data_IF_745330075291
#
_entry.id   IF_745330075291
#
_cell.length_a   1.000
_cell.length_b   1.000
_cell.length_c   1.000
_cell.angle_alpha   90.00
_cell.angle_beta   90.00
_cell.angle_gamma   90.00
#
_symmetry.space_group_name_H-M   'P 1'
#
loop_
_entity.id
_entity.type
_entity.pdbx_description
1 polymer ?
#
# COMPACT_ATOMS: atom_id res chain seq x y z
N UNK A 1 -22.51 -16.55 -1.88
CA UNK A 1 -21.58 -16.54 -0.93
C UNK A 1 -21.76 -15.44 -0.02
N UNK A 2 -22.23 -15.35 1.29
CA UNK A 2 -22.20 -14.57 1.84
C UNK A 2 -21.02 -13.66 2.18
N UNK A 3 -21.45 -12.42 2.74
CA UNK A 3 -20.42 -11.65 3.19
C UNK A 3 -19.30 -12.45 4.51
N UNK A 4 -20.38 -12.66 4.75
CA UNK A 4 -19.35 -14.23 6.46
C UNK A 4 -18.38 -14.60 5.87
N UNK A 5 -18.55 -15.49 5.06
CA UNK A 5 -18.47 -16.14 4.57
C UNK A 5 -16.77 -16.26 3.96
N UNK A 6 -16.58 -14.66 3.37
CA UNK A 6 -15.53 -14.16 2.79
C UNK A 6 -14.40 -13.69 4.13
N UNK A 7 -15.45 -12.85 4.85
CA UNK A 7 -14.76 -12.51 5.82
C UNK A 7 -14.06 -13.71 7.29
N UNK A 8 -14.97 -14.39 7.28
CA UNK A 8 -14.09 -15.83 8.08
C UNK A 8 -13.20 -16.64 7.18
N UNK A 9 -13.21 -16.59 5.89
CA UNK A 9 -12.01 -17.42 5.36
C UNK A 9 -10.67 -16.36 5.02
N UNK A 10 -10.95 -15.06 5.41
CA UNK A 10 -9.67 -14.42 5.34
C UNK A 10 -9.51 -14.59 6.79
N UNK A 11 -10.06 -14.48 7.93
CA UNK A 11 -9.80 -14.25 9.76
C UNK A 11 -9.31 -15.86 9.45
N UNK A 12 -9.69 -16.89 9.26
CA UNK A 12 -9.19 -18.37 9.13
C UNK A 12 -7.60 -18.28 8.54
N UNK A 13 -7.43 -17.66 7.20
CA UNK A 13 -6.11 -17.43 6.23
C UNK A 13 -5.21 -16.85 7.33
N UNK A 14 -5.61 -16.07 7.70
CA UNK A 14 -5.02 -15.10 8.80
C UNK A 14 -4.03 -15.91 9.83
N UNK A 15 -5.23 -16.45 10.67
CA UNK A 15 -4.89 -17.35 11.79
C UNK A 15 -3.82 -18.26 11.45
N UNK A 16 -3.97 -18.94 10.12
CA UNK A 16 -3.35 -20.05 9.22
C UNK A 16 -1.66 -19.26 9.01
N UNK A 17 -1.46 -18.27 9.14
CA UNK A 17 -0.45 -17.81 8.31
C UNK A 17 0.36 -17.17 9.76
N UNK A 18 -0.33 -16.87 10.94
CA UNK A 18 0.43 -16.56 12.20
C UNK A 18 0.48 -17.60 13.00
N UNK A 19 -0.12 -18.61 12.92
CA UNK A 19 0.35 -19.89 13.50
C UNK A 19 1.53 -20.48 12.60
N UNK A 20 1.43 -20.74 11.25
CA UNK A 20 2.11 -21.54 10.86
C UNK A 20 3.78 -20.81 10.85
N UNK A 21 3.44 -19.01 10.43
CA UNK A 21 4.73 -18.36 10.28
C UNK A 21 5.07 -18.26 12.38
N UNK A 22 4.68 -18.46 13.50
CA UNK A 22 4.92 -18.60 14.43
C UNK A 22 5.82 -19.91 14.81
N UNK A 23 4.91 -21.06 14.31
CA UNK A 23 5.64 -22.53 14.42
C UNK A 23 6.90 -22.71 13.77
N UNK A 24 6.99 -21.86 12.37
CA UNK A 24 7.88 -21.88 11.69
C UNK A 24 9.24 -20.89 12.21
N UNK A 25 8.80 -19.75 12.77
CA UNK A 25 10.17 -18.96 13.14
C UNK A 25 10.33 -19.61 14.90
N UNK A 26 9.57 -20.29 15.63
CA UNK A 26 9.92 -21.22 16.98
C UNK A 26 10.79 -22.48 16.29
N UNK A 27 10.70 -23.15 15.76
CA UNK A 27 11.03 -24.55 14.69
C UNK A 27 12.62 -24.16 14.08
N UNK A 28 13.04 -23.02 13.18
CA UNK A 28 13.90 -22.76 12.01
C UNK A 28 14.68 -21.86 12.95
N UNK A 29 14.40 -21.09 13.93
CA UNK A 29 15.51 -20.28 14.21
C UNK A 29 15.75 -20.62 15.87
N UNK A 30 17.05 -21.66 15.88
CA UNK A 30 17.30 -21.80 17.28
C UNK A 30 18.02 -20.45 17.83
N UNK A 31 17.85 -19.99 17.81
CA UNK A 31 18.28 -18.40 19.25
C UNK A 31 16.86 -18.77 19.78
N UNK A 32 15.65 -18.66 19.26
CA UNK A 32 14.76 -18.26 20.27
C UNK A 32 14.34 -19.37 21.47
N UNK A 33 14.40 -20.27 21.46
CA UNK A 33 14.23 -21.33 22.44
C UNK A 33 14.38 -20.90 23.85
N UNK A 34 15.85 -20.23 24.03
CA UNK A 34 16.13 -19.77 25.32
C UNK A 34 15.28 -17.98 25.59
N UNK A 35 14.25 -17.50 25.20
CA UNK A 35 14.23 -16.10 25.02
C UNK A 35 12.38 -16.22 25.49
N UNK A 36 12.12 -15.73 27.15
CA UNK A 36 11.22 -15.90 27.65
C UNK A 36 9.42 -15.29 26.57
N UNK A 37 8.32 -15.41 27.47
CA UNK A 37 7.12 -15.06 27.05
C UNK A 37 7.01 -13.21 26.17
N UNK A 38 7.77 -12.52 26.48
CA UNK A 38 8.05 -11.30 25.80
C UNK A 38 8.44 -11.13 24.59
N UNK A 39 9.53 -12.18 24.25
CA UNK A 39 10.07 -12.76 22.64
C UNK A 39 8.84 -13.21 21.41
N UNK A 40 8.42 -14.34 22.35
CA UNK A 40 7.19 -14.72 22.14
C UNK A 40 6.06 -13.91 21.22
N UNK A 41 5.82 -12.67 22.17
CA UNK A 41 4.65 -11.66 22.24
C UNK A 41 5.23 -10.85 21.01
N UNK A 42 6.45 -10.62 21.29
CA UNK A 42 7.09 -9.23 20.29
C UNK A 42 6.87 -10.48 18.90
N UNK A 43 7.23 -11.12 18.50
CA UNK A 43 7.19 -11.64 17.47
C UNK A 43 5.71 -12.29 16.76
N UNK A 44 4.84 -12.55 18.02
CA UNK A 44 2.96 -12.34 17.57
C UNK A 44 3.14 -10.94 16.95
N UNK A 45 3.11 -9.71 17.76
CA UNK A 45 3.16 -8.22 17.85
C UNK A 45 3.44 -8.11 16.00
N UNK A 46 5.28 -8.57 16.00
CA UNK A 46 5.52 -8.26 14.62
C UNK A 46 5.17 -8.70 13.82
N UNK A 47 4.05 -10.11 13.71
CA UNK A 47 3.42 -10.86 13.02
C UNK A 47 2.15 -10.02 12.37
N UNK A 48 1.35 -9.63 13.44
CA UNK A 48 0.03 -8.76 13.51
C UNK A 48 0.55 -7.66 12.82
N UNK A 49 1.57 -6.85 13.14
CA UNK A 49 1.94 -6.05 12.37
C UNK A 49 2.22 -5.81 10.81
N UNK A 50 2.85 -6.79 10.17
CA UNK A 50 2.91 -7.46 8.73
C UNK A 50 1.39 -7.84 8.27
N UNK A 51 0.95 -9.04 9.05
CA UNK A 51 -0.06 -9.40 8.27
C UNK A 51 -1.09 -8.49 8.37
N UNK A 52 -1.92 -8.03 9.51
CA UNK A 52 -2.94 -7.43 9.90
C UNK A 52 -3.45 -6.05 8.88
N UNK A 53 -2.14 -5.51 8.13
CA UNK A 53 -2.43 -4.34 7.14
C UNK A 53 -3.13 -4.95 5.84
N UNK A 54 -2.52 -6.01 5.33
CA UNK A 54 -2.87 -6.36 4.55
C UNK A 54 -4.06 -7.26 4.41
N UNK A 55 -4.51 -7.94 5.58
CA UNK A 55 -5.63 -8.43 5.36
C UNK A 55 -6.95 -6.97 5.68
N UNK A 56 -6.74 -6.50 6.05
CA UNK A 56 -7.78 -5.04 6.09
C UNK A 56 -7.30 -4.56 4.92
N UNK A 57 -6.47 -4.79 4.34
CA UNK A 57 -6.35 -4.42 2.71
C UNK A 57 -7.44 -4.85 2.07
N UNK A 58 -7.45 -5.96 1.81
CA UNK A 58 -7.54 -7.33 1.04
C UNK A 58 -9.13 -7.12 1.65
N UNK A 59 -9.58 -7.27 2.96
CA UNK A 59 -11.07 -7.25 3.06
C UNK A 59 -11.74 -5.91 2.76
N UNK A 60 -11.26 -5.19 2.49
CA UNK A 60 -11.15 -3.72 1.82
C UNK A 60 -12.09 -3.72 0.55
N UNK A 61 -10.80 -3.78 -0.30
CA UNK A 61 -11.03 -4.41 -1.47
C UNK A 61 -11.85 -5.11 -1.87
N UNK A 62 -12.10 -6.61 -1.10
CA UNK A 62 -13.13 -8.08 -1.27
C UNK A 62 -14.60 -6.89 -1.27
N UNK A 63 -14.63 -6.22 -0.10
CA UNK A 63 -16.02 -6.04 0.37
C UNK A 63 -16.27 -4.75 -1.09
N UNK A 64 -15.72 -3.95 -1.55
CA UNK A 64 -15.70 -3.25 -2.64
C UNK A 64 -16.27 -3.90 -4.02
N UNK A 65 -15.36 -5.25 -4.23
CA UNK A 65 -15.74 -5.70 -5.31
C UNK A 65 -17.03 -6.84 -5.37
N UNK A 66 -17.52 -7.13 -4.20
CA UNK A 66 -18.15 -7.88 -4.05
C UNK A 66 -19.29 -6.66 -4.16
N UNK A 67 -19.65 -5.77 -3.35
CA UNK A 67 -20.92 -4.17 -3.76
C UNK A 67 -21.23 -4.25 -4.85
N UNK A 68 -20.00 -3.89 -5.84
CA UNK A 68 -19.69 -3.69 -7.00
C UNK A 68 -20.59 -4.69 -7.40
N UNK A 69 -20.20 -6.11 -7.85
CA UNK A 69 -20.85 -7.22 -8.29
C UNK A 69 -22.07 -7.40 -7.80
N UNK A 70 -22.27 -7.64 -6.92
CA UNK A 70 -23.55 -7.75 -6.19
C UNK A 70 -24.73 -6.76 -6.75
N UNK A 71 -24.55 -5.59 -7.09
CA UNK A 71 -25.43 -4.39 -7.67
C UNK A 71 -25.07 -4.48 -9.21
N UNK A 72 -24.66 -5.48 -9.48
CA UNK A 72 -24.03 -5.56 -11.26
C UNK A 72 -25.16 -6.51 -11.83
N UNK A 73 -25.80 -5.95 -13.20
CA UNK A 73 -26.41 -6.58 -13.76
C UNK A 73 -26.20 -8.12 -14.06
N UNK A 74 -26.79 -9.09 -14.26
CA UNK A 74 -26.47 -10.55 -14.63
C UNK A 74 -25.58 -10.39 -16.13
N UNK A 75 -25.52 -9.49 -16.74
CA UNK A 75 -24.84 -9.22 -18.10
C UNK A 75 -23.50 -9.05 -17.59
N UNK A 76 -22.17 -9.69 -17.65
CA UNK A 76 -20.86 -9.99 -17.86
C UNK A 76 -20.49 -8.05 -18.71
N UNK A 77 -21.05 -7.49 -19.20
CA UNK A 77 -20.66 -6.65 -19.78
C UNK A 77 -21.30 -5.36 -19.08
N UNK A 78 -22.19 -5.45 -18.47
CA UNK A 78 -22.39 -4.60 -17.15
C UNK A 78 -21.78 -4.53 -16.14
N UNK A 79 -21.15 -5.88 -15.66
CA UNK A 79 -20.52 -5.69 -14.57
C UNK A 79 -19.09 -5.47 -14.56
N UNK A 80 -18.06 -6.17 -15.87
CA UNK A 80 -17.32 -5.20 -15.99
C UNK A 80 -17.21 -3.63 -15.99
N UNK A 81 -18.06 -3.44 -16.37
CA UNK A 81 -17.82 -1.40 -16.57
C UNK A 81 -18.63 -1.12 -15.23
N UNK A 82 -19.67 -2.04 -14.64
CA UNK A 82 -19.86 -1.63 -13.19
C UNK A 82 -18.97 -1.33 -12.40
N UNK A 83 -17.42 -2.39 -12.55
CA UNK A 83 -16.60 -3.01 -11.45
C UNK A 83 -15.55 -1.19 -12.13
N UNK A 84 -15.19 -1.38 -13.35
CA UNK A 84 -14.33 -0.47 -13.71
C UNK A 84 -14.68 1.09 -13.30
N UNK A 85 -15.91 1.46 -13.25
CA UNK A 85 -16.57 2.93 -13.19
C UNK A 85 -16.87 2.94 -11.37
N UNK A 86 -16.88 1.70 -10.73
CA UNK A 86 -17.22 1.77 -9.41
C UNK A 86 -16.15 2.82 -8.36
N UNK A 87 -15.01 2.95 -9.17
CA UNK A 87 -13.75 3.50 -8.28
C UNK A 87 -13.51 4.89 -9.09
N UNK A 88 -14.27 5.55 -10.12
CA UNK A 88 -14.31 6.97 -10.52
C UNK A 88 -14.33 8.25 -9.35
N UNK A 89 -13.54 9.48 -9.99
CA UNK A 89 -13.59 10.73 -8.89
C UNK A 89 -14.96 10.65 -8.88
N UNK A 90 -15.56 12.21 -7.98
CA UNK A 90 -16.79 12.50 -7.67
C UNK A 90 -17.62 12.86 -9.16
N UNK A 91 -16.80 13.91 -9.41
CA UNK A 91 -16.84 14.71 -10.79
C UNK A 91 -17.12 13.56 -11.76
N UNK A 92 -16.69 12.90 -12.16
CA UNK A 92 -16.95 11.56 -13.16
C UNK A 92 -17.78 10.33 -12.55
N UNK A 93 -18.51 10.91 -11.57
CA UNK A 93 -19.39 9.53 -11.65
C UNK A 93 -20.78 9.55 -12.39
N UNK A 94 -21.00 10.47 -13.14
CA UNK A 94 -22.12 11.81 -13.98
C UNK A 94 -21.76 10.19 -15.22
N UNK A 95 -20.18 10.51 -15.53
CA UNK A 95 -19.81 9.65 -16.84
C UNK A 95 -19.66 8.45 -16.88
N UNK A 96 -19.51 7.61 -15.68
CA UNK A 96 -19.69 6.59 -15.41
C UNK A 96 -21.27 5.66 -15.67
N UNK A 97 -21.65 6.95 -15.47
CA UNK A 97 -23.61 6.67 -15.11
C UNK A 97 -23.80 6.63 -16.37
N UNK A 98 -23.60 7.75 -17.32
CA UNK A 98 -23.67 7.62 -19.24
C UNK A 98 -23.55 6.78 -19.81
N UNK A 99 -22.05 6.17 -19.32
CA UNK A 99 -21.49 5.19 -19.94
C UNK A 99 -22.29 4.03 -19.71
N UNK A 100 -23.04 4.01 -18.50
CA UNK A 100 -24.18 2.69 -18.25
C UNK A 100 -25.29 3.03 -19.28
N UNK A 101 -26.11 3.95 -18.95
CA UNK A 101 -26.79 3.49 -19.66
C UNK A 101 -26.75 3.49 -21.68
N UNK A 102 -25.87 4.55 -22.09
CA UNK A 102 -25.28 3.81 -23.67
C UNK A 102 -24.93 2.50 -23.57
N UNK A 103 -24.47 1.43 -22.64
CA UNK A 103 -24.53 0.15 -22.68
C UNK A 103 -25.51 -0.34 -22.69
N UNK A 104 -27.16 0.01 -21.73
CA UNK A 104 -28.22 -0.40 -21.97
C UNK A 104 -28.89 -0.36 -23.24
N UNK A 105 -28.73 0.69 -24.23
CA UNK A 105 -29.06 1.20 -25.77
C UNK A 105 -28.57 0.04 -26.45
N UNK A 106 -27.46 -0.66 -26.20
CA UNK A 106 -27.00 -1.35 -27.55
C UNK A 106 -27.48 -2.92 -27.33
N UNK A 107 -27.93 -3.31 -28.41
CA UNK A 107 -28.81 -4.96 -28.49
C UNK A 107 -27.56 -6.07 -28.59
N UNK A 108 -26.54 -5.36 -29.32
CA UNK A 108 -25.67 -6.21 -29.68
C UNK A 108 -24.71 -6.98 -29.09
N UNK A 109 -24.99 -8.10 -28.34
CA UNK A 109 -23.46 -8.73 -27.22
C UNK A 109 -22.61 -8.37 -27.81
N UNK A 110 -22.05 -8.93 -28.70
CA UNK A 110 -20.75 -7.92 -29.21
C UNK A 110 -20.24 -7.11 -29.18
N UNK A 111 -20.96 -6.34 -29.36
CA UNK A 111 -20.81 -4.64 -29.42
C UNK A 111 -21.16 -4.15 -28.06
N UNK A 112 -21.75 -4.69 -27.06
CA UNK A 112 -21.70 -4.32 -26.04
C UNK A 112 -20.39 -4.47 -24.89
N UNK A 113 -19.95 -5.92 -25.08
CA UNK A 113 -18.65 -6.41 -25.18
C UNK A 113 -17.60 -5.21 -24.92
N UNK A 114 -17.56 -5.16 -26.82
CA UNK A 114 -16.26 -4.47 -27.24
C UNK A 114 -16.78 -2.41 -26.46
N UNK A 115 -17.73 -2.52 -26.68
CA UNK A 115 -18.04 -0.94 -25.82
C UNK A 115 -17.71 -0.86 -24.41
N UNK A 116 -17.89 -1.88 -23.28
CA UNK A 116 -17.61 -2.14 -22.05
C UNK A 116 -16.56 -2.23 -21.71
N UNK A 117 -15.71 -2.68 -22.41
CA UNK A 117 -14.05 -2.46 -22.89
C UNK A 117 -13.38 -1.49 -23.31
N UNK A 118 -13.74 -1.38 -23.64
CA UNK A 118 -13.61 0.40 -24.59
C UNK A 118 -13.54 1.35 -23.41
N UNK A 119 -14.93 1.09 -22.63
CA UNK A 119 -14.78 2.92 -21.44
C UNK A 119 -14.24 1.81 -20.11
N UNK A 120 -14.25 0.46 -19.68
CA UNK A 120 -13.35 0.06 -19.08
C UNK A 120 -11.67 0.26 -19.21
N UNK A 121 -11.44 0.33 -20.24
CA UNK A 121 -10.03 0.56 -20.58
C UNK A 121 -10.16 2.74 -20.53
N UNK A 122 -10.45 2.74 -21.01
CA UNK A 122 -10.55 4.63 -20.74
C UNK A 122 -10.73 5.04 -19.41
N UNK A 123 -11.43 4.49 -18.38
CA UNK A 123 -11.70 4.46 -17.37
C UNK A 123 -10.49 4.28 -16.50
N UNK A 124 -10.15 3.21 -16.84
CA UNK A 124 -8.25 2.74 -16.68
C UNK A 124 -6.91 3.95 -16.35
N UNK A 125 -7.06 4.05 -17.90
CA UNK A 125 -5.98 5.52 -18.46
C UNK A 125 -6.19 6.67 -17.95
N UNK A 126 -7.42 6.70 -16.99
CA UNK A 126 -7.63 8.14 -16.88
C UNK A 126 -7.09 8.82 -15.12
N UNK A 127 -5.96 7.77 -14.69
CA UNK A 127 -5.21 8.08 -13.65
C UNK A 127 -3.96 8.43 -14.54
N UNK A 128 -2.87 9.60 -13.83
CA UNK A 128 -2.90 10.63 -12.70
C UNK A 128 -2.72 12.19 -13.04
N UNK A 129 -3.68 12.75 -12.14
CA UNK A 129 -3.24 14.23 -12.08
C UNK A 129 -2.04 14.84 -11.91
N UNK A 130 -1.45 16.15 -11.75
CA UNK A 130 -0.25 16.79 -11.15
C UNK A 130 -0.28 16.25 -10.16
N UNK A 131 -1.33 16.39 -9.47
CA UNK A 131 -1.58 16.31 -7.54
C UNK A 131 -1.28 15.06 -7.61
N UNK A 132 -1.15 13.36 -8.51
CA UNK A 132 -0.28 12.33 -7.91
C UNK A 132 1.06 12.58 -8.11
N UNK A 133 1.51 12.98 -9.23
CA UNK A 133 2.88 12.71 -9.80
C UNK A 133 3.70 14.10 -8.69
N UNK A 134 3.12 15.29 -8.18
CA UNK A 134 3.96 15.80 -7.27
C UNK A 134 3.93 14.99 -5.79
N UNK A 135 3.11 14.18 -5.40
CA UNK A 135 3.10 12.93 -4.47
C UNK A 135 4.32 12.21 -4.43
N UNK A 136 3.86 11.71 -5.59
CA UNK A 136 5.45 10.39 -5.84
C UNK A 136 6.16 11.10 -5.98
N UNK A 137 7.06 11.88 -6.22
CA UNK A 137 8.06 13.11 -6.57
C UNK A 137 8.64 13.50 -5.16
N UNK A 138 7.98 14.13 -4.70
CA UNK A 138 7.55 14.02 -3.05
C UNK A 138 8.01 13.10 -1.86
N UNK A 139 7.22 11.97 -2.44
CA UNK A 139 7.70 10.65 -1.47
C UNK A 139 9.12 10.35 -1.51
N UNK A 140 9.32 10.00 -3.08
CA UNK A 140 10.81 9.45 -3.56
C UNK A 140 11.99 10.65 -2.86
N UNK A 141 11.71 11.82 -2.61
CA UNK A 141 12.82 13.48 -2.55
C UNK A 141 12.93 12.56 -0.69
N UNK A 142 11.44 12.70 -0.17
CA UNK A 142 11.47 12.71 1.15
C UNK A 142 11.78 11.63 1.89
N UNK A 143 12.15 10.45 0.99
CA UNK A 143 12.51 9.19 1.52
C UNK A 143 14.20 8.93 1.17
N UNK A 144 14.68 9.59 0.74
CA UNK A 144 16.35 10.03 -0.08
C UNK A 144 17.02 10.89 0.92
N UNK A 145 16.09 11.43 1.11
CA UNK A 145 16.53 12.50 2.00
C UNK A 145 16.91 12.27 3.54
N UNK A 146 15.54 12.02 3.99
CA UNK A 146 15.28 10.96 5.41
C UNK A 146 16.40 9.91 5.67
N UNK A 147 16.64 9.03 4.18
CA UNK A 147 17.67 8.08 4.91
C UNK A 147 19.22 8.07 4.80
N UNK A 148 19.34 9.57 3.71
CA UNK A 148 20.88 9.82 4.06
C UNK A 148 21.13 10.76 5.43
N UNK A 149 19.80 11.84 5.89
CA UNK A 149 20.06 12.03 7.38
C UNK A 149 20.42 11.50 7.95
N UNK A 150 19.38 9.96 8.42
CA UNK A 150 19.14 8.80 9.03
C UNK A 150 21.08 8.34 9.27
N UNK A 151 21.29 8.34 7.91
CA UNK A 151 22.63 7.02 7.92
C UNK A 151 23.83 8.61 8.79
N UNK A 152 23.82 9.97 8.24
CA UNK A 152 24.72 10.57 9.03
C UNK A 152 24.79 10.62 10.31
N UNK A 153 23.01 11.38 10.32
CA UNK A 153 23.35 10.86 12.48
C UNK A 153 23.33 9.60 13.19
N UNK A 154 22.56 8.56 12.85
CA UNK A 154 23.30 7.60 13.06
C UNK A 154 25.10 6.54 12.92
N UNK A 155 26.09 6.95 12.19
CA UNK A 155 26.85 6.92 12.11
C UNK A 155 27.99 8.14 12.72
N UNK A 156 27.48 9.26 13.01
CA UNK A 156 28.02 10.26 13.79
C UNK A 156 27.73 10.30 15.28
N UNK A 157 26.81 9.50 15.74
CA UNK A 157 27.07 9.02 17.28
C UNK A 157 27.50 7.84 17.34
N UNK A 158 26.50 7.15 18.00
CA UNK A 158 26.75 5.96 18.61
C UNK A 158 26.94 4.28 17.61
N UNK A 159 26.83 4.49 16.14
CA UNK A 159 26.76 3.88 15.21
C UNK A 159 25.84 2.85 14.82
N UNK A 160 25.08 2.72 15.54
CA UNK A 160 23.46 2.25 15.48
C UNK A 160 22.80 1.93 14.14
N UNK A 161 23.12 1.86 13.26
CA UNK A 161 22.88 1.76 11.98
C UNK A 161 21.58 2.64 11.51
N UNK A 162 20.96 2.46 10.36
CA UNK A 162 19.76 3.19 10.44
C UNK A 162 18.31 2.32 10.56
N UNK A 163 18.83 0.62 10.64
CA UNK A 163 17.02 -0.21 10.35
C UNK A 163 16.10 0.18 11.11
N UNK A 164 16.24 0.85 12.39
CA UNK A 164 15.30 1.34 13.59
C UNK A 164 13.80 2.46 12.35
N UNK A 165 15.32 3.19 11.78
CA UNK A 165 14.12 4.63 11.51
C UNK A 165 13.73 4.26 10.24
N UNK A 166 14.30 3.54 9.27
CA UNK A 166 14.03 3.01 7.94
C UNK A 166 12.75 1.80 8.10
N UNK A 167 12.47 0.87 9.00
CA UNK A 167 11.64 -0.09 8.80
C UNK A 167 10.56 0.13 9.54
N UNK A 168 10.90 1.22 10.56
CA UNK A 168 9.52 1.20 11.69
C UNK A 168 9.07 2.89 11.82
N UNK A 169 7.49 2.96 11.30
CA UNK A 169 7.08 4.20 11.93
C UNK A 169 7.07 5.39 10.40
N UNK A 170 8.09 5.84 10.41
CA UNK A 170 7.71 7.01 9.28
C UNK A 170 7.30 6.89 7.94
N UNK A 171 7.71 5.61 7.27
CA UNK A 171 7.69 5.52 6.28
C UNK A 171 5.74 5.18 5.92
N UNK A 172 5.67 4.28 7.18
CA UNK A 172 4.05 3.74 6.98
C UNK A 172 2.99 5.18 7.45
N UNK A 173 3.50 5.73 8.11
CA UNK A 173 2.53 7.34 7.96
C UNK A 173 2.62 7.90 6.68
N UNK A 174 3.57 8.52 6.04
CA UNK A 174 4.28 8.76 4.85
C UNK A 174 3.13 8.25 3.93
N UNK A 175 3.32 7.02 3.73
CA UNK A 175 2.84 6.45 2.54
C UNK A 175 1.15 6.66 2.82
N UNK A 176 0.72 6.01 4.30
CA UNK A 176 -0.96 6.09 4.21
C UNK A 176 -1.06 7.92 4.32
N UNK A 177 -0.83 8.55 4.38
CA UNK A 177 -0.64 9.78 4.62
C UNK A 177 -1.31 10.32 2.71
N UNK A 178 -0.27 10.28 2.02
CA UNK A 178 -0.42 10.07 0.53
C UNK A 178 -1.64 9.74 0.27
N UNK A 179 -1.55 8.34 0.45
CA UNK A 179 -2.98 7.38 -0.06
C UNK A 179 -4.44 8.15 0.70
N UNK A 180 -4.16 8.54 1.72
CA UNK A 180 -5.87 9.59 2.60
C UNK A 180 -5.57 10.82 1.83
N UNK A 181 -4.32 11.26 1.50
CA UNK A 181 -4.94 12.81 1.20
C UNK A 181 -5.24 12.91 -0.49
N UNK A 182 -4.63 11.60 -1.31
CA UNK A 182 -5.17 11.34 -2.88
C UNK A 182 -6.76 11.15 -2.81
N UNK A 183 -7.24 10.08 -1.54
CA UNK A 183 -8.35 9.47 -1.86
C UNK A 183 -9.40 10.84 -1.50
N UNK A 184 -9.17 11.59 -0.35
CA UNK A 184 -10.01 12.63 0.21
C UNK A 184 -9.74 13.40 -1.13
N UNK A 185 -8.75 14.17 -1.38
CA UNK A 185 -8.76 15.35 -2.62
C UNK A 185 -9.54 14.90 -3.99
N UNK A 186 -10.18 13.79 -4.12
CA UNK A 186 -10.87 13.23 -5.39
C UNK A 186 -12.25 12.30 -5.04
N UNK A 187 -12.43 11.62 -3.74
CA UNK A 187 -13.20 11.07 -3.11
C UNK A 187 -13.32 9.78 -3.73
N UNK A 188 -12.28 9.73 -4.42
CA UNK A 188 -11.73 8.10 -5.20
C UNK A 188 -10.90 7.26 -4.18
N UNK A 189 -11.29 5.89 -3.71
CA UNK A 189 -10.60 5.13 -3.11
C UNK A 189 -9.31 4.59 -4.28
N UNK A 190 -9.48 4.54 -5.55
CA UNK A 190 -9.26 3.67 -6.71
C UNK A 190 -8.06 4.94 -6.82
N UNK A 191 -8.28 6.11 -6.94
CA UNK A 191 -7.16 7.08 -6.96
C UNK A 191 -5.87 7.52 -6.05
N UNK A 192 -6.67 7.01 -4.78
CA UNK A 192 -5.92 6.90 -3.35
C UNK A 192 -4.63 6.05 -3.56
N UNK A 193 -5.41 4.60 -3.82
CA UNK A 193 -4.67 3.24 -3.81
C UNK A 193 -3.77 3.55 -4.83
N UNK A 194 -3.89 3.63 -6.15
CA UNK A 194 -2.82 3.77 -7.27
C UNK A 194 -1.89 4.42 -7.15
N UNK A 195 -2.30 6.47 -6.01
CA UNK A 195 -1.31 7.06 -5.94
C UNK A 195 -0.09 6.38 -5.01
N UNK A 196 -1.16 6.07 -4.03
CA UNK A 196 -0.07 5.80 -2.76
C UNK A 196 0.63 4.21 -3.07
N UNK A 197 0.31 3.24 -4.01
CA UNK A 197 1.35 2.54 -4.57
C UNK A 197 2.23 2.87 -5.17
N UNK A 198 1.58 3.77 -6.10
CA UNK A 198 3.35 4.80 -6.97
C UNK A 198 4.32 5.38 -6.28
N UNK A 199 3.29 6.25 -4.88
CA UNK A 199 4.44 6.69 -3.93
C UNK A 199 5.46 5.71 -2.81
N UNK A 200 4.37 4.10 -2.56
CA UNK A 200 5.50 3.22 -2.23
C UNK A 200 6.33 2.95 -3.58
N UNK A 201 6.73 2.41 -4.42
CA UNK A 201 7.32 2.60 -5.49
C UNK A 201 8.87 3.36 -5.37
N UNK A 202 8.19 4.80 -5.68
CA UNK A 202 8.90 6.04 -5.34
C UNK A 202 9.79 5.82 -3.96
N UNK A 203 9.39 5.47 -2.96
CA UNK A 203 9.89 5.78 -1.78
C UNK A 203 11.12 4.70 -1.53
N UNK A 204 10.45 3.33 -1.93
CA UNK A 204 11.67 2.12 -2.04
C UNK A 204 12.95 2.69 -3.30
N UNK A 205 12.54 3.12 -4.41
CA UNK A 205 13.55 3.84 -5.26
C UNK A 205 14.57 4.97 -4.56
N UNK A 206 13.55 5.79 -3.87
CA UNK A 206 14.53 7.06 -3.68
C UNK A 206 15.50 6.34 -2.03
N UNK A 207 14.67 5.21 -1.31
CA UNK A 207 15.38 4.31 0.03
C UNK A 207 16.73 4.05 -0.91
N UNK A 208 16.35 3.31 -2.30
CA UNK A 208 17.81 2.40 -2.36
C UNK A 208 19.27 3.15 -2.77
N UNK A 209 18.32 3.74 -4.02
CA UNK A 209 19.28 5.25 -4.47
C UNK A 209 20.08 5.92 -3.30
N UNK A 210 19.69 5.57 -2.49
CA UNK A 210 20.78 6.45 -1.11
C UNK A 210 21.29 5.66 -0.44
N UNK A 211 20.79 4.30 0.40
CA UNK A 211 21.16 3.82 0.76
C UNK A 211 22.42 2.55 0.71
N UNK A 212 22.39 2.37 -0.67
CA UNK A 212 23.21 1.39 -1.42
C UNK A 212 24.84 2.35 -1.70
N UNK A 213 24.62 3.37 -1.89
CA UNK A 213 26.06 4.56 -2.35
C UNK A 213 26.39 4.74 -0.54
N UNK A 214 25.70 5.07 0.42
CA UNK A 214 25.97 5.08 1.77
C UNK A 214 26.28 3.96 2.40
N UNK A 215 25.70 2.73 2.11
CA UNK A 215 26.47 1.71 2.35
C UNK A 215 27.95 1.30 2.30
N UNK A 216 27.85 1.40 0.61
CA UNK A 216 29.86 1.25 0.64
C UNK A 216 30.58 2.56 1.24
N UNK A 217 29.86 3.88 1.24
CA UNK A 217 30.82 4.81 2.17
C UNK A 217 31.48 4.40 3.41
N UNK A 218 30.40 3.70 4.20
CA UNK A 218 30.69 3.77 5.47
C UNK A 218 31.07 2.14 5.89
N UNK A 219 30.88 1.45 4.91
CA UNK A 219 31.78 0.53 4.93
C UNK A 219 33.52 0.63 4.68
N UNK A 220 33.49 1.61 4.18
CA UNK A 220 35.41 2.39 3.95
C UNK A 220 36.10 2.74 4.94
N UNK A 221 34.84 3.72 5.39
CA UNK A 221 35.35 4.45 6.63
C UNK A 221 35.02 3.92 8.08
N UNK A 222 33.98 3.45 8.18
CA UNK A 222 33.89 2.87 9.67
C UNK A 222 34.16 0.98 9.89
N UNK A 223 34.09 0.70 8.51
CA UNK A 223 34.56 -1.43 8.25
C UNK A 223 32.73 -2.07 9.16
N UNK A 224 31.33 -1.06 8.99
CA UNK A 224 30.72 -1.24 8.71
C UNK A 224 29.11 -1.05 7.92
N UNK A 225 28.06 -1.79 7.70
CA UNK A 225 27.33 -1.80 6.95
C UNK A 225 26.20 -0.94 7.59
N UNK A 226 25.58 -0.45 6.56
CA UNK A 226 24.72 1.45 6.89
C UNK A 226 23.33 0.40 7.57
N UNK A 227 22.87 -0.78 7.55
CA UNK A 227 21.62 -0.60 7.83
C UNK A 227 21.36 -1.16 9.66
N UNK A 228 22.20 -2.01 9.47
CA UNK A 228 22.40 -2.92 10.60
C UNK A 228 23.82 -2.04 11.72
N UNK A 229 24.97 -1.60 11.04
CA UNK A 229 25.62 -0.74 11.89
C UNK A 229 26.79 -2.27 12.02
N UNK A 230 26.76 -3.67 12.08
CA UNK A 230 27.45 -4.60 12.15
C UNK A 230 28.64 -4.58 11.10
N UNK A 231 29.75 -5.17 11.92
CA UNK A 231 30.79 -5.46 10.81
C UNK A 231 30.50 -6.60 9.78
N UNK A 232 30.89 -6.31 8.74
CA UNK A 232 30.53 -7.33 7.46
C UNK A 232 31.28 -8.65 7.41
N UNK A 233 30.30 -9.88 7.49
CA UNK A 233 30.37 -11.08 7.76
C UNK A 233 30.77 -11.85 6.51
N UNK A 234 31.34 -11.37 5.26
CA UNK A 234 31.77 -11.29 3.99
C UNK A 234 33.21 -11.82 3.64
N UNK A 235 34.07 -10.99 4.68
CA UNK A 235 35.33 -10.36 4.55
C UNK A 235 35.48 -9.76 3.23
N UNK A 236 36.66 -9.28 2.80
CA UNK A 236 37.23 -8.21 2.18
C UNK A 236 36.80 -7.88 0.60
N UNK A 237 35.99 -9.22 -0.01
CA UNK A 237 35.10 -9.44 -1.12
C UNK A 237 33.63 -9.10 -0.77
N UNK A 238 33.23 -8.72 0.02
CA UNK A 238 32.00 -8.49 0.21
C UNK A 238 31.39 -6.97 -0.24
N UNK A 239 30.29 -7.10 -1.50
CA UNK A 239 29.55 -6.26 -1.52
C UNK A 239 29.00 -5.09 -0.98
N UNK A 240 29.77 -4.25 -0.10
CA UNK A 240 28.41 -3.51 0.70
C UNK A 240 27.31 -2.56 0.09
N UNK A 241 27.30 -2.21 -0.92
CA UNK A 241 26.02 -1.96 -1.96
C UNK A 241 24.89 -2.54 -1.84
N UNK A 242 25.28 -3.77 -1.96
CA UNK A 242 23.93 -4.86 -2.35
C UNK A 242 23.29 -5.25 -0.94
N UNK A 243 24.00 -4.65 0.10
CA UNK A 243 23.56 -5.67 1.42
C UNK A 243 21.55 -5.53 1.55
N UNK A 244 21.98 -4.12 1.39
CA UNK A 244 20.13 -3.46 1.32
C UNK A 244 19.52 -3.99 0.29
N UNK A 245 19.35 -4.88 -0.67
CA UNK A 245 19.05 -5.91 -1.36
C UNK A 245 18.63 -7.21 -1.19
N UNK A 246 19.62 -7.31 0.33
CA UNK A 246 19.58 -8.82 0.51
C UNK A 246 17.99 -8.99 1.13
N UNK A 247 17.11 -10.38 0.97
CA UNK A 247 16.03 -10.30 1.60
C UNK A 247 15.42 -10.27 2.51
N UNK A 248 16.63 -10.63 4.06
CA UNK A 248 15.77 -10.13 5.39
C UNK A 248 15.96 -9.20 5.01
N UNK A 249 16.34 -8.11 4.52
CA UNK A 249 16.05 -6.00 4.51
C UNK A 249 15.00 -5.91 3.61
N UNK A 250 15.39 -6.05 2.06
CA UNK A 250 13.92 -5.50 1.67
C UNK A 250 12.79 -6.33 1.66
N UNK A 251 13.10 -7.56 2.03
CA UNK A 251 11.11 -7.95 2.02
C UNK A 251 10.02 -7.43 3.21
N UNK A 252 10.73 -7.17 4.60
CA UNK A 252 10.46 -6.40 5.56
C UNK A 252 9.92 -5.11 4.85
N UNK A 253 10.76 -4.26 4.65
CA UNK A 253 10.34 -3.08 3.71
C UNK A 253 8.86 -3.15 3.00
N UNK A 254 9.42 -3.83 2.23
CA UNK A 254 8.12 -4.47 1.12
C UNK A 254 6.96 -4.83 1.32
N UNK A 255 6.84 -5.88 2.69
CA UNK A 255 5.69 -6.32 3.40
C UNK A 255 4.86 -5.37 4.15
N UNK A 256 5.84 -4.39 4.98
CA UNK A 256 5.66 -3.40 5.99
C UNK A 256 4.66 -2.21 5.57
N UNK A 257 5.81 -1.79 4.32
CA UNK A 257 5.05 -0.43 3.51
C UNK A 257 3.48 -0.65 2.96
N UNK A 258 3.70 -1.26 2.10
CA UNK A 258 2.37 -1.71 1.19
C UNK A 258 1.11 -1.77 1.46
N UNK A 259 0.92 -2.26 2.64
CA UNK A 259 -0.38 -2.04 2.88
C UNK A 259 -1.02 -0.60 3.41
N UNK A 260 -0.37 0.32 3.96
CA UNK A 260 -0.38 1.19 4.41
C UNK A 260 -0.94 2.24 3.23
N UNK A 261 -0.71 2.18 1.84
CA UNK A 261 -1.32 2.51 0.61
C UNK A 261 -2.97 2.75 0.74
N UNK A 262 -3.14 1.46 0.72
CA UNK A 262 -4.62 0.57 0.79
C UNK A 262 -5.06 1.14 2.06
N UNK A 263 -4.46 1.28 3.08
CA UNK A 263 -5.18 2.39 4.67
C UNK A 263 -5.53 3.02 4.43
N UNK A 264 -4.53 3.84 3.76
CA UNK A 264 -4.70 5.46 3.68
C UNK A 264 -6.29 5.39 2.81
N UNK A 265 -5.91 5.24 1.72
CA UNK A 265 -7.03 5.64 0.60
C UNK A 265 -8.62 5.23 1.07
N UNK A 266 -8.87 4.10 2.00
CA UNK A 266 -9.66 3.59 2.85
C UNK A 266 -10.02 4.81 3.61
N UNK A 267 -9.27 5.48 4.34
CA UNK A 267 -9.90 6.34 5.40
C UNK A 267 -10.05 7.53 4.40
N UNK A 268 -9.30 7.88 3.64
CA UNK A 268 -9.18 8.92 2.86
C UNK A 268 -10.79 9.16 1.87
N UNK A 269 -11.37 8.15 1.68
CA UNK A 269 -12.22 7.93 1.12
C UNK A 269 -13.91 8.16 2.22
N UNK A 270 -13.82 7.45 3.31
CA UNK A 270 -14.82 7.71 4.27
C UNK A 270 -14.61 9.18 4.99
N UNK A 271 -13.48 9.93 5.58
CA UNK A 271 -14.10 10.74 5.61
C UNK A 271 -14.22 12.12 4.17
N UNK A 272 -14.20 11.56 2.70
CA UNK A 272 -14.64 12.25 1.99
C UNK A 272 -16.04 12.73 2.32
N UNK A 273 -16.59 11.40 1.92
CA UNK A 273 -18.21 10.96 1.87
C UNK A 273 -18.70 11.27 3.25
N UNK A 274 -18.33 11.48 4.31
CA UNK A 274 -18.32 12.25 5.97
C UNK A 274 -19.00 13.88 5.56
N UNK A 275 -18.01 14.33 4.64
CA UNK A 275 -18.09 15.89 4.50
C UNK A 275 -19.19 16.12 3.55
N UNK A 276 -19.68 15.10 2.24
CA UNK A 276 -20.83 15.25 1.60
C UNK A 276 -21.92 15.19 2.26
N UNK A 277 -22.32 14.33 3.12
CA UNK A 277 -23.23 14.36 3.85
C UNK A 277 -23.51 15.22 5.27
N UNK A 278 -22.50 16.07 5.18
CA UNK A 278 -22.64 17.06 6.14
C UNK A 278 -22.85 18.43 5.87
N UNK A 279 -23.24 18.33 4.28
CA UNK A 279 -23.10 19.97 3.68
C UNK A 279 -24.58 19.66 3.49
N UNK A 280 -25.52 20.79 4.36
CA UNK A 280 -26.61 20.75 4.25
C UNK A 280 -27.18 20.82 2.40
N UNK A 281 -28.11 20.44 2.33
CA UNK A 281 -28.71 20.28 1.10
C UNK A 281 -29.20 21.82 0.83
N UNK A 282 -29.27 22.46 0.09
CA UNK A 282 -28.98 23.52 -0.65
C UNK A 282 -30.38 23.77 -0.55
N UNK A 283 -30.81 25.04 0.19
CA UNK A 283 -31.93 25.01 0.63
C UNK A 283 -32.80 24.96 -0.69
N UNK A 284 -34.11 24.42 -0.67
CA UNK A 284 -34.90 24.60 -2.12
C UNK A 284 -35.41 25.66 -2.20
N UNK A 285 -35.11 26.51 -3.07
CA UNK A 285 -35.84 27.81 -3.17
C UNK A 285 -37.32 27.53 -3.90
N UNK A 286 -38.36 27.72 -2.89
CA UNK A 286 -39.90 27.57 -2.88
C UNK A 286 -39.88 28.42 -3.88
N UNK A 287 -40.26 28.06 -5.18
CA UNK A 287 -41.05 29.14 -6.06
C UNK A 287 -41.91 29.07 -6.22
#
# INVERSE_FOLDING_TARGET
MSAQLVVLGVLVGIVAVVVVGGVLGWTLLPGVRGHGLAAVLLSIGGLLAVVGPWVLAAAALAGRVSAAVRRAPRDGSARLLSVATAGLAGHRGEWGAAMRAELESIDGPRERRRFARGCAWAALRQGSGRVSTVAVLGTALVFAAGTLVASRVGFGGDGQGILGWVTFGIPQLVLAGVGLWAARSTGSFRVGFETGMSAFLAAVIGYLAVVMPESAYWYHQAGVYVIDGDPPKGGPDATPALDPLAPIFLLPVLLLWSPCATIGAEIGVRLSQRRQTASPAPARATV
#
